data_IF_957590669469
#
_entry.id   IF_957590669469
#
_cell.length_a   1.000
_cell.length_b   1.000
_cell.length_c   1.000
_cell.angle_alpha   90.00
_cell.angle_beta   90.00
_cell.angle_gamma   90.00
#
_symmetry.space_group_name_H-M   'P 1'
#
loop_
_entity.id
_entity.type
_entity.pdbx_description
1 polymer ?
#
# COMPACT_ATOMS: atom_id res chain seq x y z
N UNK A 1 7.29 6.94 -9.59
CA UNK A 1 6.77 8.24 -8.96
C UNK A 1 6.66 9.09 -7.86
N UNK A 2 6.40 10.28 -8.46
CA UNK A 2 7.17 11.06 -6.84
C UNK A 2 5.88 11.55 -5.60
N UNK A 3 6.18 10.84 -4.89
CA UNK A 3 5.28 11.38 -3.32
C UNK A 3 4.67 12.45 -2.67
N UNK A 4 6.52 13.12 -3.18
CA UNK A 4 6.37 14.86 -2.72
C UNK A 4 6.93 14.17 -1.18
N UNK A 5 6.64 15.30 -0.18
CA UNK A 5 7.03 15.46 1.22
C UNK A 5 6.93 14.01 1.71
N UNK A 6 5.66 13.25 1.49
CA UNK A 6 5.16 12.28 2.10
C UNK A 6 5.96 10.95 1.21
N UNK A 7 6.84 11.08 0.14
CA UNK A 7 7.82 9.56 -0.03
C UNK A 7 8.65 9.54 0.73
N UNK A 8 9.61 10.38 1.84
CA UNK A 8 10.63 10.82 2.38
C UNK A 8 9.96 10.23 4.25
N UNK A 9 8.85 9.95 4.11
CA UNK A 9 8.01 9.35 5.40
C UNK A 9 8.66 7.70 5.83
N UNK A 10 9.11 8.44 6.88
CA UNK A 10 9.80 6.29 7.19
C UNK A 10 8.45 5.21 7.78
N UNK A 11 8.56 4.16 7.08
CA UNK A 11 7.50 3.55 6.98
C UNK A 11 7.97 2.53 8.57
N UNK A 12 7.03 1.76 8.87
CA UNK A 12 6.55 1.66 10.79
C UNK A 12 7.62 -0.19 9.92
N UNK A 13 8.36 -0.46 11.28
CA UNK A 13 9.64 -1.23 11.09
C UNK A 13 9.14 -2.70 10.78
N UNK A 14 7.30 -2.93 11.14
CA UNK A 14 6.75 -4.32 10.44
C UNK A 14 6.83 -4.30 9.22
N UNK A 15 6.85 -2.87 8.56
CA UNK A 15 6.97 -3.36 6.83
C UNK A 15 7.96 -2.78 6.33
N UNK A 16 8.89 -2.49 6.97
CA UNK A 16 9.99 -2.46 6.73
C UNK A 16 11.21 -3.47 5.99
N UNK A 17 10.21 -4.08 7.72
CA UNK A 17 11.21 -5.69 7.35
C UNK A 17 10.14 -6.32 6.42
N UNK A 18 9.37 -6.66 6.26
CA UNK A 18 8.26 -7.25 5.31
C UNK A 18 8.40 -6.90 4.10
N UNK A 19 9.23 -5.86 3.29
CA UNK A 19 9.16 -5.44 2.31
C UNK A 19 10.61 -4.69 1.88
N UNK A 20 11.41 -4.49 2.77
CA UNK A 20 12.70 -4.18 2.52
C UNK A 20 13.25 -2.55 2.17
N UNK A 21 12.26 -2.15 2.20
CA UNK A 21 11.91 -0.53 2.22
C UNK A 21 12.29 0.18 3.53
N UNK A 22 13.07 1.56 3.42
CA UNK A 22 12.92 2.33 4.47
C UNK A 22 11.66 3.61 4.07
N UNK A 23 11.59 3.72 3.07
CA UNK A 23 10.22 4.93 2.78
C UNK A 23 9.00 4.30 1.91
N UNK A 24 7.84 5.86 2.06
CA UNK A 24 6.59 5.65 1.16
C UNK A 24 7.13 5.37 -0.22
N UNK A 25 7.78 6.25 -1.13
CA UNK A 25 8.39 6.30 -1.87
C UNK A 25 9.14 5.10 -2.35
N UNK A 26 10.43 4.38 -1.50
CA UNK A 26 10.41 2.97 -1.99
C UNK A 26 9.63 1.79 -2.22
N UNK A 27 8.59 2.11 -1.51
CA UNK A 27 7.26 0.83 -1.16
C UNK A 27 6.77 1.30 -2.55
N UNK A 28 6.26 2.58 -3.07
CA UNK A 28 5.52 2.80 -3.55
C UNK A 28 5.81 2.30 -5.81
N UNK A 29 7.02 2.42 -5.15
CA UNK A 29 8.43 2.79 -6.65
C UNK A 29 8.18 0.66 -6.82
N UNK A 30 8.42 -0.03 -5.49
CA UNK A 30 8.73 -1.23 -5.62
C UNK A 30 7.06 -2.35 -5.97
N UNK A 31 6.25 -1.23 -5.50
CA UNK A 31 5.43 -1.41 -5.51
C UNK A 31 4.32 -1.46 -7.24
N UNK A 32 5.26 -0.60 -7.75
CA UNK A 32 4.58 0.13 -9.47
C UNK A 32 3.86 0.90 -9.21
N UNK A 33 3.27 1.33 -8.49
CA UNK A 33 2.05 2.77 -7.95
C UNK A 33 2.54 3.49 -8.94
N UNK A 34 1.01 3.39 -9.77
CA UNK A 34 0.68 4.49 -11.06
C UNK A 34 0.18 5.65 -11.07
N UNK A 35 -0.79 5.80 -10.16
CA UNK A 35 -0.99 6.55 -9.61
C UNK A 35 -0.83 7.12 -8.14
N UNK A 36 -1.06 8.37 -8.36
CA UNK A 36 -1.02 9.49 -7.41
C UNK A 36 -1.84 9.61 -5.75
N UNK A 37 -1.43 8.76 -4.69
CA UNK A 37 -2.31 8.74 -4.22
C UNK A 37 -2.94 10.79 -3.48
N UNK A 38 -4.20 10.45 -3.33
CA UNK A 38 -4.71 12.35 -2.90
C UNK A 38 -5.26 12.05 -1.82
N UNK A 39 -5.51 13.13 -1.08
CA UNK A 39 -6.21 13.24 0.21
C UNK A 39 -7.51 12.28 0.20
N UNK A 40 -8.48 12.19 -0.88
CA UNK A 40 -9.52 11.41 -0.77
C UNK A 40 -9.61 9.85 -0.86
N UNK A 41 -8.33 9.05 -0.78
CA UNK A 41 -7.85 7.97 -0.81
C UNK A 41 -7.81 7.74 0.57
N UNK A 42 -8.18 8.83 1.64
CA UNK A 42 -7.77 8.41 2.90
C UNK A 42 -8.89 7.62 3.80
N UNK A 43 -9.94 7.77 3.24
CA UNK A 43 -11.50 6.86 3.64
C UNK A 43 -11.93 5.55 3.14
N UNK A 44 -11.31 5.35 1.90
CA UNK A 44 -10.96 4.23 1.63
C UNK A 44 -10.34 3.05 2.23
N UNK A 45 -8.67 3.68 2.64
CA UNK A 45 -7.25 3.01 2.43
C UNK A 45 -7.95 2.82 4.43
N UNK A 46 -8.66 3.59 5.01
CA UNK A 46 -8.92 3.24 6.42
C UNK A 46 -10.02 2.20 6.22
N UNK A 47 -11.44 1.78 5.11
CA UNK A 47 -11.95 1.12 4.96
C UNK A 47 -11.43 -0.65 4.58
N UNK A 48 -10.25 -0.30 3.86
CA UNK A 48 -9.41 -0.98 3.44
C UNK A 48 -8.96 -2.26 4.75
N UNK A 49 -7.64 -1.63 5.16
CA UNK A 49 -7.25 -1.54 6.35
C UNK A 49 -8.37 -2.22 7.77
N UNK A 50 -9.65 -1.62 7.86
CA UNK A 50 -10.36 -2.27 8.84
C UNK A 50 -11.07 -3.57 8.23
N UNK A 51 -11.13 -3.84 6.95
CA UNK A 51 -11.44 -5.08 6.37
C UNK A 51 -10.25 -6.29 6.78
N UNK A 52 -8.83 -5.47 5.95
CA UNK A 52 -7.80 -6.46 6.32
C UNK A 52 -7.86 -7.22 7.52
N UNK A 53 -8.29 -6.22 8.87
CA UNK A 53 -8.18 -6.26 10.01
C UNK A 53 -9.24 -7.63 10.50
N UNK A 54 -9.73 -7.88 9.44
CA UNK A 54 -11.20 -8.86 9.65
C UNK A 54 -10.97 -9.70 8.54
N UNK A 55 -9.70 -10.39 8.44
CA UNK A 55 -9.42 -10.94 7.44
C UNK A 55 -9.44 -10.93 5.90
N UNK A 56 -10.87 -10.00 5.45
CA UNK A 56 -11.65 -9.77 3.76
C UNK A 56 -9.71 -8.96 3.40
N UNK A 57 -9.45 -9.41 2.32
CA UNK A 57 -8.43 -8.78 1.38
C UNK A 57 -8.45 -7.88 0.61
N UNK A 58 -9.99 -8.50 -0.18
CA UNK A 58 -10.79 -7.84 -1.14
C UNK A 58 -10.55 -6.00 -1.34
N UNK A 59 -10.84 -5.20 -0.62
CA UNK A 59 -11.41 -4.22 -0.50
C UNK A 59 -10.01 -3.59 -0.86
N UNK A 60 -8.78 -3.82 0.09
CA UNK A 60 -7.15 -3.54 -0.06
C UNK A 60 -7.00 -3.54 -1.26
N UNK A 61 -6.62 -4.86 -2.03
CA UNK A 61 -6.56 -5.46 -3.08
C UNK A 61 -7.75 -4.43 -4.14
N UNK A 62 -9.03 -3.98 -4.06
CA UNK A 62 -9.15 -2.99 -5.11
C UNK A 62 -8.73 -1.57 -5.00
N UNK A 63 -8.39 -0.97 -3.79
CA UNK A 63 -7.13 -0.20 -3.50
C UNK A 63 -6.01 0.32 -4.18
N UNK A 64 -4.87 -0.83 -3.83
CA UNK A 64 -4.03 -1.15 -5.04
C UNK A 64 -4.11 -1.31 -6.17
N UNK A 65 -5.09 -1.59 -6.62
CA UNK A 65 -5.55 -1.69 -8.58
C UNK A 65 -5.93 -1.08 -9.15
N UNK A 66 -7.56 -0.64 -8.13
CA UNK A 66 -8.12 0.60 -9.38
C UNK A 66 -7.59 2.14 -8.74
N UNK A 67 -7.48 2.43 -7.41
CA UNK A 67 -6.55 3.57 -6.74
C UNK A 67 -5.35 3.99 -6.65
N UNK A 68 -4.41 2.93 -6.99
CA UNK A 68 -3.02 3.05 -6.80
C UNK A 68 -2.32 2.90 -7.99
N UNK A 69 -2.88 1.98 -8.83
CA UNK A 69 -3.00 1.50 -10.47
C UNK A 69 -1.77 0.39 -10.49
N UNK A 70 -1.80 -0.20 -9.55
CA UNK A 70 -0.81 -1.49 -9.21
C UNK A 70 -0.93 -2.69 -9.59
N UNK A 71 -0.51 -3.17 -10.83
CA UNK A 71 -1.17 -4.64 -11.17
C UNK A 71 -1.78 -5.65 -10.42
N UNK A 72 -2.36 -6.52 -10.39
CA UNK A 72 -3.02 -7.44 -10.21
C UNK A 72 -2.19 -8.32 -9.05
N UNK A 73 -1.05 -9.16 -9.73
CA UNK A 73 -0.51 -9.74 -9.35
C UNK A 73 0.54 -8.80 -7.84
N UNK A 74 1.08 -7.91 -8.76
CA UNK A 74 2.28 -6.84 -7.19
C UNK A 74 1.05 -6.80 -6.24
N UNK A 75 -0.48 -6.28 -6.42
CA UNK A 75 -1.00 -6.65 -5.00
C UNK A 75 -1.52 -7.64 -4.13
N UNK A 76 -1.21 -8.69 -5.05
CA UNK A 76 -1.90 -9.84 -4.74
C UNK A 76 -0.15 -10.67 -3.88
N UNK A 77 0.91 -9.91 -4.60
CA UNK A 77 2.23 -10.51 -4.09
C UNK A 77 2.48 -9.36 -2.54
N UNK A 78 1.68 -8.26 -2.30
CA UNK A 78 2.27 -7.30 -1.51
C UNK A 78 0.95 -7.39 -0.15
N UNK A 79 0.30 -7.94 -0.45
CA UNK A 79 -1.47 -8.38 0.62
C UNK A 79 -0.40 -9.96 1.16
N UNK A 80 0.28 -10.74 0.02
CA UNK A 80 0.66 -11.46 1.37
C UNK A 80 1.99 -11.82 1.44
N UNK A 81 2.63 -10.41 1.60
CA UNK A 81 3.94 -10.17 2.42
C UNK A 81 3.56 -9.77 3.72
N UNK A 82 2.13 -8.92 3.95
CA UNK A 82 1.39 -7.97 5.13
C UNK A 82 1.97 -8.79 5.89
N UNK A 83 2.92 -8.20 6.95
CA UNK A 83 2.67 -8.73 8.68
C UNK A 83 1.43 -9.11 8.92
N UNK A 84 1.22 -9.95 9.50
CA UNK A 84 0.07 -9.83 10.88
C UNK A 84 -0.06 -8.84 11.47
N UNK A 85 -1.50 -8.10 11.28
CA UNK A 85 -2.56 -6.91 11.92
C UNK A 85 -2.52 -6.97 13.13
#
# INVERSE_FOLDING_TARGET
>A
MDLGLLGGYRLPTAIRGAYGVETAQQLADQLGVTKAPTADLAPDADAAYLALKRGDTSPARTLLVDKLGVSESNADAALAKLPPL
#
